data_IF_770134559063
#
_entry.id   IF_770134559063
#
_cell.length_a   1.000
_cell.length_b   1.000
_cell.length_c   1.000
_cell.angle_alpha   90.00
_cell.angle_beta   90.00
_cell.angle_gamma   90.00
#
_symmetry.space_group_name_H-M   'P 1'
#
loop_
_entity.id
_entity.type
_entity.pdbx_description
1 polymer ?
#
# COMPACT_ATOMS: atom_id res chain seq x y z
N UNK A 1 13.63 12.45 19.41
CA UNK A 1 13.86 11.78 20.69
C UNK A 1 13.49 10.24 19.98
N UNK A 2 14.15 9.09 20.79
CA UNK A 2 14.41 7.16 20.51
C UNK A 2 12.66 7.29 21.22
N UNK A 3 12.08 6.46 19.41
CA UNK A 3 11.18 6.03 19.60
C UNK A 3 11.01 4.52 20.73
N UNK A 4 10.31 4.51 21.05
CA UNK A 4 10.17 3.29 21.68
C UNK A 4 9.06 2.56 20.74
N UNK A 5 9.57 1.41 20.51
CA UNK A 5 8.59 0.63 19.93
C UNK A 5 7.54 -0.60 20.55
N UNK A 6 6.52 -0.41 20.20
CA UNK A 6 5.14 -0.91 20.77
C UNK A 6 5.14 -2.50 21.44
N UNK A 7 5.42 -3.21 20.35
CA UNK A 7 6.03 -4.70 20.56
C UNK A 7 7.06 -5.07 21.65
N UNK A 8 8.08 -3.88 22.07
CA UNK A 8 8.66 -4.71 23.19
C UNK A 8 8.44 -3.61 24.73
N UNK A 9 7.25 -2.81 24.86
CA UNK A 9 6.72 -2.18 26.05
C UNK A 9 5.67 -3.68 27.02
N UNK A 10 6.32 -3.52 27.80
CA UNK A 10 6.43 -4.49 29.17
C UNK A 10 5.30 -3.77 30.57
N UNK A 11 4.93 -4.87 31.19
CA UNK A 11 4.09 -4.17 32.16
C UNK A 11 5.11 -3.54 32.96
N UNK A 12 4.50 -2.01 33.60
CA UNK A 12 5.71 -1.59 35.01
C UNK A 12 6.34 -0.57 33.71
N UNK A 13 6.78 -0.25 32.39
CA UNK A 13 7.60 0.31 31.41
C UNK A 13 6.62 1.94 31.50
N UNK A 14 7.81 2.94 31.66
CA UNK A 14 7.24 4.00 31.13
C UNK A 14 7.47 4.19 29.81
N UNK A 15 5.91 5.10 29.40
CA UNK A 15 6.01 5.19 27.32
C UNK A 15 6.05 6.57 27.52
N UNK A 16 7.06 6.87 26.73
CA UNK A 16 7.02 8.29 26.02
C UNK A 16 7.07 8.16 24.50
N UNK A 17 6.45 7.91 23.64
CA UNK A 17 5.97 7.45 22.17
C UNK A 17 4.95 8.28 21.21
N UNK A 18 5.14 8.35 20.31
CA UNK A 18 4.18 8.29 19.24
C UNK A 18 3.62 7.16 18.44
N UNK A 19 2.35 6.86 18.44
CA UNK A 19 1.63 6.24 17.79
C UNK A 19 0.46 6.53 17.06
N UNK A 20 0.16 5.34 16.20
CA UNK A 20 -1.08 5.68 15.12
C UNK A 20 -2.39 4.91 15.87
N UNK A 21 -3.28 6.00 16.24
CA UNK A 21 -4.69 5.38 16.88
C UNK A 21 -5.55 4.62 15.51
N UNK A 22 -5.90 3.38 16.31
CA UNK A 22 -6.47 2.03 15.29
C UNK A 22 -7.50 2.31 15.26
N UNK A 23 -8.01 2.58 17.06
CA UNK A 23 -9.20 2.23 17.42
C UNK A 23 -9.29 3.58 18.42
N UNK A 24 -10.77 4.57 18.66
CA UNK A 24 -10.89 5.10 19.67
C UNK A 24 -12.27 5.52 19.86
N UNK A 25 -12.68 5.21 21.77
CA UNK A 25 -14.13 4.97 21.83
C UNK A 25 -14.06 5.66 22.78
N UNK A 26 -15.61 6.18 23.49
CA UNK A 26 -15.85 6.93 25.13
C UNK A 26 -16.45 5.62 25.87
N UNK A 27 -15.66 5.44 26.66
CA UNK A 27 -16.72 5.31 27.78
C UNK A 27 -16.89 6.56 28.76
N UNK A 28 -18.17 5.27 29.30
CA UNK A 28 -18.63 6.18 30.52
C UNK A 28 -18.56 6.07 32.01
N UNK A 29 -18.36 6.93 33.10
CA UNK A 29 -18.33 6.23 34.21
C UNK A 29 -19.40 6.14 35.00
N UNK A 30 -19.48 5.09 35.62
CA UNK A 30 -20.83 4.50 36.72
C UNK A 30 -21.14 5.02 37.74
N UNK A 31 -19.89 5.65 38.30
CA UNK A 31 -19.63 6.57 39.69
C UNK A 31 -21.14 7.63 39.44
N UNK A 32 -21.55 7.80 40.27
CA UNK A 32 -22.73 9.10 40.27
C UNK A 32 -22.03 10.30 40.42
N UNK A 33 -21.04 10.51 40.85
CA UNK A 33 -20.05 11.62 41.47
C UNK A 33 -19.18 11.98 39.62
N UNK A 34 -19.64 11.50 39.25
CA UNK A 34 -18.48 11.53 37.74
C UNK A 34 -19.58 11.39 36.12
N UNK A 35 -20.77 11.65 37.07
CA UNK A 35 -21.91 11.72 35.76
C UNK A 35 -21.55 13.14 34.58
N UNK A 36 -21.89 12.71 33.21
CA UNK A 36 -20.98 13.33 32.86
C UNK A 36 -19.91 13.13 31.90
N UNK A 37 -19.39 12.76 32.98
CA UNK A 37 -17.58 13.02 32.32
C UNK A 37 -17.19 11.32 31.09
N UNK A 38 -16.37 11.47 30.78
CA UNK A 38 -15.86 10.19 29.94
C UNK A 38 -14.92 9.88 30.07
N UNK A 39 -14.06 8.74 29.47
CA UNK A 39 -12.88 8.14 29.29
C UNK A 39 -12.47 7.82 27.86
N UNK A 40 -11.38 7.88 27.15
CA UNK A 40 -11.18 7.04 25.92
C UNK A 40 -10.20 5.35 26.08
N UNK A 41 -11.23 4.97 25.48
CA UNK A 41 -10.38 4.00 24.95
C UNK A 41 -10.16 3.65 23.78
N UNK A 42 -8.78 3.28 23.52
CA UNK A 42 -7.72 3.15 22.37
C UNK A 42 -7.38 1.85 22.10
N UNK A 43 -7.06 1.35 20.75
CA UNK A 43 -6.11 0.97 20.28
C UNK A 43 -5.07 1.83 19.16
N UNK A 44 -4.08 1.86 20.30
CA UNK A 44 -2.49 2.18 19.52
C UNK A 44 -1.50 1.15 18.99
N UNK A 45 -1.06 1.51 17.41
CA UNK A 45 0.09 1.12 16.85
C UNK A 45 0.80 1.72 16.47
N UNK A 46 1.84 1.17 15.94
CA UNK A 46 3.04 1.01 14.95
C UNK A 46 3.53 0.48 14.76
N UNK A 47 4.27 -0.12 13.39
CA UNK A 47 4.76 -0.84 12.41
C UNK A 47 5.52 -1.93 13.07
N UNK A 48 5.59 -2.31 14.65
CA UNK A 48 5.97 -3.03 15.44
C UNK A 48 4.98 -3.88 15.72
N UNK A 49 3.50 -3.43 16.09
CA UNK A 49 2.43 -4.16 16.52
C UNK A 49 1.56 -3.25 17.27
N UNK A 50 0.80 -3.89 18.20
CA UNK A 50 -0.63 -2.66 18.95
C UNK A 50 -0.77 -3.23 20.42
N UNK A 51 -1.07 -2.04 21.16
CA UNK A 51 -1.34 -2.02 22.61
C UNK A 51 -2.86 -1.54 22.85
N UNK A 52 -3.37 -1.47 24.06
CA UNK A 52 -4.49 -1.63 24.39
C UNK A 52 -4.08 -0.03 25.17
N UNK A 53 -4.87 0.83 24.86
CA UNK A 53 -4.70 1.97 26.13
C UNK A 53 -5.65 2.43 26.51
N UNK A 54 -5.89 3.88 27.52
CA UNK A 54 -6.89 4.26 28.07
C UNK A 54 -6.54 5.51 28.94
N UNK A 55 -7.36 6.61 28.51
CA UNK A 55 -7.18 7.84 28.97
C UNK A 55 -8.47 8.15 30.14
N UNK A 56 -7.91 8.24 31.22
CA UNK A 56 -8.97 8.19 32.37
C UNK A 56 -9.65 10.07 32.48
N UNK A 57 -8.70 10.71 32.28
CA UNK A 57 -8.65 12.25 32.24
C UNK A 57 -8.74 12.78 31.17
N UNK A 58 -9.41 13.16 30.58
CA UNK A 58 -9.86 14.21 28.75
C UNK A 58 -9.71 15.44 29.44
N UNK A 59 -10.10 16.47 30.36
CA UNK A 59 -10.06 17.35 30.49
C UNK A 59 -8.80 18.33 30.38
N UNK A 60 -8.08 17.66 30.08
CA UNK A 60 -6.66 18.17 29.53
C UNK A 60 -6.17 18.35 28.10
N UNK A 61 -7.11 17.57 27.36
CA UNK A 61 -6.63 17.28 26.08
C UNK A 61 -7.57 18.26 24.98
N UNK A 62 -6.78 19.24 24.59
CA UNK A 62 -7.80 20.15 23.50
C UNK A 62 -8.19 19.58 22.25
N UNK A 63 -7.67 18.87 21.66
CA UNK A 63 -8.22 18.02 20.76
C UNK A 63 -8.37 16.50 20.63
N UNK A 64 -9.77 16.08 21.17
CA UNK A 64 -9.67 14.21 21.15
C UNK A 64 -9.15 13.29 19.76
N UNK A 65 -8.46 13.11 20.39
CA UNK A 65 -7.93 11.57 19.00
C UNK A 65 -9.05 10.75 18.25
N UNK A 66 -8.91 11.05 16.94
CA UNK A 66 -9.86 9.72 16.48
C UNK A 66 -9.25 8.67 15.73
N UNK A 67 -9.41 7.70 15.22
CA UNK A 67 -8.85 6.56 14.25
C UNK A 67 -8.32 7.28 12.97
N UNK A 68 -6.88 6.86 13.12
CA UNK A 68 -6.39 7.67 11.75
C UNK A 68 -4.81 8.42 12.57
N UNK A 69 -5.71 9.56 13.44
CA UNK A 69 -4.89 10.56 14.07
C UNK A 69 -2.92 9.85 14.51
N UNK A 70 -2.22 9.78 14.49
CA UNK A 70 -1.11 10.41 15.04
C UNK A 70 -0.85 10.96 16.44
N UNK A 71 -0.87 10.29 17.61
CA UNK A 71 -0.46 11.06 18.49
C UNK A 71 0.61 11.06 19.55
N UNK A 72 1.36 11.85 20.30
CA UNK A 72 2.27 11.39 21.01
C UNK A 72 1.50 10.88 22.50
N UNK A 73 1.95 10.01 22.89
CA UNK A 73 1.73 9.62 24.51
C UNK A 73 2.94 9.63 25.45
N UNK A 74 2.65 9.94 27.02
CA UNK A 74 3.14 9.86 27.96
C UNK A 74 2.39 8.71 28.79
N UNK A 75 2.81 8.08 29.37
CA UNK A 75 1.92 7.09 30.09
C UNK A 75 2.94 5.63 30.97
N UNK A 76 2.49 4.87 31.46
CA UNK A 76 3.00 3.70 32.22
C UNK A 76 2.12 2.60 31.38
N UNK A 77 2.43 1.39 31.38
CA UNK A 77 2.08 -0.04 30.93
C UNK A 77 1.56 -0.67 32.37
N UNK A 78 0.24 -0.50 32.00
CA UNK A 78 -0.47 -1.46 33.79
C UNK A 78 -1.14 -2.93 32.87
N UNK A 79 -1.45 -3.69 34.09
CA UNK A 79 -2.05 -5.12 33.77
C UNK A 79 -3.55 -4.63 33.69
N UNK A 80 -4.01 -4.75 32.74
CA UNK A 80 -5.51 -4.93 32.83
C UNK A 80 -6.27 -5.94 31.83
N UNK A 81 -6.67 -7.30 31.89
CA UNK A 81 -6.43 -8.04 31.30
C UNK A 81 -5.62 -8.00 30.06
N UNK A 82 -3.89 -7.99 30.40
CA UNK A 82 -3.00 -7.97 29.44
C UNK A 82 -2.83 -6.67 29.93
N UNK A 83 -1.68 -6.28 28.80
CA UNK A 83 -0.80 -4.94 28.43
C UNK A 83 -1.63 -4.12 28.29
N UNK A 84 -1.94 -2.84 28.68
CA UNK A 84 -2.47 -1.21 28.67
C UNK A 84 -1.88 -0.49 29.09
N UNK A 85 -1.78 0.16 28.26
CA UNK A 85 -1.17 1.93 28.40
C UNK A 85 -2.13 2.89 28.77
N UNK A 86 -1.89 3.15 30.66
CA UNK A 86 -2.77 4.58 30.72
C UNK A 86 -1.97 5.31 30.91
N UNK A 87 -2.91 6.48 29.95
CA UNK A 87 -1.94 7.44 29.46
C UNK A 87 -2.17 8.66 30.41
N UNK A 88 -1.14 9.70 30.91
CA UNK A 88 -1.19 10.86 31.36
C UNK A 88 -1.24 11.83 31.06
N UNK A 89 -0.55 11.60 29.41
CA UNK A 89 -0.49 13.18 28.44
C UNK A 89 -0.70 12.59 27.48
N UNK A 90 -1.56 13.39 26.06
CA UNK A 90 -1.46 13.27 25.32
C UNK A 90 -1.97 14.44 24.02
N UNK A 91 -1.34 14.24 23.13
CA UNK A 91 -0.89 15.48 22.05
C UNK A 91 -1.36 14.76 20.79
N UNK A 92 -2.12 15.64 19.78
CA UNK A 92 -2.30 15.45 17.94
C UNK A 92 -0.82 15.64 17.59
N UNK A 93 -0.91 14.53 16.45
CA UNK A 93 0.83 15.25 15.94
C UNK A 93 0.01 15.49 15.12
N UNK A 94 1.18 16.73 13.84
CA UNK A 94 0.63 17.44 12.64
C UNK A 94 1.31 16.07 11.87
N UNK A 95 0.06 15.80 10.51
CA UNK A 95 0.18 14.64 9.90
C UNK A 95 1.52 14.91 8.99
N UNK A 96 1.95 16.43 8.35
CA UNK A 96 2.87 16.42 7.39
C UNK A 96 4.42 16.31 8.16
N UNK A 97 4.52 16.33 9.44
CA UNK A 97 5.65 16.42 9.85
C UNK A 97 6.17 14.89 10.74
N UNK A 98 5.37 13.76 10.62
CA UNK A 98 5.50 12.86 11.15
C UNK A 98 6.56 11.96 9.93
N UNK A 99 6.97 10.49 10.55
CA UNK A 99 7.71 9.87 10.14
C UNK A 99 6.28 8.78 9.53
N UNK A 100 6.12 8.23 8.78
CA UNK A 100 5.38 7.45 7.73
C UNK A 100 5.99 6.04 8.51
N UNK A 101 7.09 5.90 8.19
CA UNK A 101 8.02 4.43 8.79
C UNK A 101 7.55 4.05 9.90
N UNK A 102 7.23 5.26 10.48
CA UNK A 102 7.04 4.40 12.16
C UNK A 102 5.91 3.77 12.30
N UNK A 103 4.64 3.91 11.86
CA UNK A 103 3.48 3.54 11.62
C UNK A 103 2.47 2.85 10.44
N UNK A 104 3.51 2.80 9.40
CA UNK A 104 3.33 1.59 8.21
C UNK A 104 4.71 1.10 7.65
N UNK A 105 4.63 0.09 7.06
CA UNK A 105 5.48 -0.61 6.31
C UNK A 105 5.92 -0.17 5.25
N UNK A 106 6.85 0.28 5.00
CA UNK A 106 7.60 1.10 4.01
C UNK A 106 8.64 -0.13 2.60
N UNK A 107 8.31 0.11 1.58
CA UNK A 107 9.17 -0.49 0.66
C UNK A 107 11.02 -0.33 1.36
N UNK A 108 11.70 -1.06 1.02
CA UNK A 108 13.16 -1.39 1.29
C UNK A 108 13.69 -0.81 0.82
N UNK A 109 13.41 -0.74 -0.87
CA UNK A 109 13.77 0.67 -1.93
C UNK A 109 13.53 1.59 -1.85
N UNK A 110 14.30 2.55 -1.87
CA UNK A 110 14.51 4.40 -1.78
C UNK A 110 13.19 4.90 -3.37
N UNK A 111 12.40 5.09 -2.84
CA UNK A 111 12.14 5.48 -3.49
C UNK A 111 11.99 6.78 -4.72
N UNK A 112 13.24 7.34 -4.45
CA UNK A 112 13.94 8.58 -5.18
C UNK A 112 14.59 7.65 -6.22
N UNK A 113 15.08 6.62 -5.85
CA UNK A 113 16.04 5.77 -6.69
C UNK A 113 15.07 4.71 -7.68
N UNK A 114 14.13 4.24 -7.39
CA UNK A 114 12.83 4.37 -8.28
C UNK A 114 11.96 4.89 -9.20
N UNK A 115 11.91 5.74 -8.60
CA UNK A 115 11.44 7.06 -9.70
C UNK A 115 12.76 7.04 -10.63
N UNK A 116 13.62 7.31 -10.33
CA UNK A 116 14.88 7.61 -11.52
C UNK A 116 14.71 6.27 -12.44
N UNK A 117 14.55 5.23 -11.89
CA UNK A 117 14.94 4.03 -12.95
C UNK A 117 13.29 4.10 -13.51
N UNK A 118 12.27 4.65 -13.39
CA UNK A 118 11.11 4.42 -14.22
C UNK A 118 11.03 5.33 -15.02
N UNK A 119 12.00 6.60 -15.04
CA UNK A 119 12.52 7.71 -15.39
C UNK A 119 13.23 7.45 -16.91
N UNK A 120 14.01 6.78 -16.37
CA UNK A 120 15.17 6.20 -17.79
C UNK A 120 14.66 5.41 -18.54
N UNK A 121 13.37 4.28 -18.29
CA UNK A 121 12.66 3.55 -18.80
C UNK A 121 11.88 4.22 -19.95
N UNK A 122 11.15 4.90 -19.34
CA UNK A 122 10.18 6.37 -20.38
C UNK A 122 11.17 6.76 -20.73
N UNK A 123 12.45 7.33 -20.42
CA UNK A 123 13.48 7.82 -21.49
C UNK A 123 13.80 7.08 -22.68
N UNK A 124 14.47 5.82 -22.37
CA UNK A 124 15.29 4.97 -23.19
C UNK A 124 14.37 4.06 -23.80
N UNK A 125 13.63 3.21 -23.41
CA UNK A 125 12.56 2.02 -23.81
C UNK A 125 11.36 2.51 -24.78
N UNK A 126 10.90 3.71 -24.44
CA UNK A 126 9.36 4.44 -24.80
C UNK A 126 10.26 5.21 -26.19
N UNK A 127 9.73 4.22 -27.25
CA UNK A 127 10.41 4.77 -28.45
C UNK A 127 9.27 5.45 -29.29
N UNK A 128 7.87 5.44 -29.24
CA UNK A 128 6.36 5.86 -29.38
C UNK A 128 6.27 7.22 -29.47
N UNK A 129 6.45 8.08 -29.80
CA UNK A 129 6.23 9.62 -29.48
C UNK A 129 5.02 9.71 -28.39
N UNK A 130 3.87 9.30 -28.64
CA UNK A 130 2.61 9.40 -28.26
C UNK A 130 2.89 9.05 -26.57
N UNK A 131 3.11 7.45 -26.85
CA UNK A 131 3.31 6.92 -25.53
C UNK A 131 3.82 7.35 -24.88
N UNK A 132 5.06 8.29 -25.13
CA UNK A 132 6.26 8.93 -24.13
C UNK A 132 5.54 10.05 -23.71
N UNK A 133 5.04 11.04 -24.93
CA UNK A 133 3.98 12.01 -24.16
C UNK A 133 3.11 11.90 -23.22
N UNK A 134 2.15 10.63 -23.12
CA UNK A 134 1.36 10.09 -22.04
C UNK A 134 1.91 9.87 -21.13
N UNK A 135 3.13 9.10 -21.12
CA UNK A 135 4.00 8.89 -19.61
C UNK A 135 4.49 10.56 -18.85
N UNK A 136 5.06 11.20 -19.96
CA UNK A 136 5.61 12.58 -19.45
C UNK A 136 3.96 13.24 -18.77
N UNK A 137 3.09 13.06 -19.21
CA UNK A 137 2.40 13.87 -18.72
C UNK A 137 1.69 13.57 -17.54
N UNK A 138 2.09 12.18 -17.03
CA UNK A 138 1.61 11.65 -15.82
C UNK A 138 2.70 12.46 -14.69
N UNK A 139 4.17 11.77 -15.16
CA UNK A 139 5.15 11.91 -14.15
C UNK A 139 6.02 13.14 -14.09
N UNK A 140 5.58 14.04 -15.41
CA UNK A 140 5.88 15.44 -15.09
C UNK A 140 4.84 16.42 -14.09
N UNK A 141 3.78 15.81 -13.84
CA UNK A 141 3.42 16.33 -12.48
C UNK A 141 4.09 16.03 -11.18
N UNK A 142 4.19 16.73 -10.33
CA UNK A 142 5.66 16.62 -9.00
C UNK A 142 4.23 15.80 -7.81
N UNK A 143 2.87 16.62 -7.79
CA UNK A 143 1.90 15.64 -6.69
C UNK A 143 1.50 14.80 -7.24
N UNK A 144 1.46 13.92 -8.80
CA UNK A 144 0.64 12.84 -9.33
C UNK A 144 2.16 11.75 -9.15
N UNK A 145 3.16 12.10 -8.92
CA UNK A 145 4.43 11.46 -8.98
C UNK A 145 4.66 11.43 -7.66
N UNK A 146 4.51 12.35 -6.70
CA UNK A 146 4.94 12.04 -5.00
C UNK A 146 3.16 11.07 -4.61
N UNK A 147 2.51 11.27 -5.12
CA UNK A 147 1.25 10.27 -4.79
C UNK A 147 1.39 8.75 -5.38
N UNK A 148 1.96 8.77 -6.34
CA UNK A 148 2.64 7.26 -7.04
C UNK A 148 3.27 7.01 -6.07
N UNK A 149 4.69 7.71 -5.65
CA UNK A 149 5.47 6.63 -4.94
C UNK A 149 5.68 6.24 -3.74
N UNK A 150 4.23 6.75 -3.36
CA UNK A 150 3.51 6.80 -2.08
C UNK A 150 3.21 5.49 -1.72
N UNK A 151 2.02 5.11 -2.73
CA UNK A 151 0.84 4.47 -2.70
C UNK A 151 1.21 3.15 -2.90
N UNK A 152 0.79 2.07 -1.85
CA UNK A 152 0.25 0.44 -1.59
C UNK A 152 -0.32 0.34 -2.61
N UNK A 153 0.56 -0.88 -3.25
CA UNK A 153 -0.27 -1.70 -4.07
C UNK A 153 -1.24 -2.57 -3.93
N UNK A 154 -1.29 -2.24 -2.99
CA UNK A 154 -2.60 -3.40 -2.47
C UNK A 154 -2.67 -3.26 -0.87
N UNK A 155 -4.16 -3.48 -0.40
CA UNK A 155 -4.11 -2.72 0.98
C UNK A 155 -3.89 -4.29 2.09
N UNK A 156 -3.79 -5.21 1.80
CA UNK A 156 -3.12 -6.24 2.73
C UNK A 156 -2.63 -7.35 2.14
N UNK A 157 -2.75 -7.80 0.88
CA UNK A 157 -2.33 -9.06 0.50
C UNK A 157 -0.21 -8.82 -0.32
N UNK A 158 -0.17 -7.98 -1.29
CA UNK A 158 1.06 -7.96 -1.87
C UNK A 158 1.45 -6.68 -1.93
N UNK A 159 2.74 -6.00 -1.89
CA UNK A 159 3.20 -4.78 -1.64
C UNK A 159 2.44 -4.14 -1.00
N UNK A 160 1.60 -4.16 0.14
CA UNK A 160 0.66 -3.26 1.21
C UNK A 160 1.92 -2.96 2.11
N UNK A 161 2.73 -1.56 1.59
CA UNK A 161 3.22 -1.01 2.53
C UNK A 161 3.23 0.12 1.31
N UNK A 162 4.09 1.70 1.73
CA UNK A 162 4.17 2.75 1.40
C UNK A 162 5.16 2.54 0.18
N UNK A 163 4.83 3.01 -0.91
CA UNK A 163 5.94 2.82 -2.12
C UNK A 163 5.75 1.54 -2.77
N UNK A 164 4.77 0.54 -2.14
CA UNK A 164 4.18 -0.64 -3.04
C UNK A 164 3.77 -0.40 -4.57
N UNK A 165 3.11 0.42 -4.82
CA UNK A 165 2.75 0.46 -5.95
C UNK A 165 4.11 0.81 -6.83
N UNK A 166 4.74 1.67 -6.69
CA UNK A 166 6.31 1.70 -7.85
C UNK A 166 7.04 0.65 -8.01
N UNK A 167 7.08 0.22 -6.95
CA UNK A 167 7.61 -0.98 -6.90
C UNK A 167 7.11 -2.23 -7.23
N UNK A 168 6.08 -2.59 -7.27
CA UNK A 168 5.22 -3.80 -8.01
C UNK A 168 5.37 -2.89 -9.14
N UNK A 169 5.04 -1.84 -9.99
CA UNK A 169 5.26 -1.54 -11.15
C UNK A 169 6.52 -1.76 -11.66
N UNK A 170 7.68 -1.38 -11.89
CA UNK A 170 8.81 -1.88 -11.67
C UNK A 170 9.18 -3.06 -12.25
N UNK A 171 8.75 -4.55 -10.97
CA UNK A 171 8.81 -5.33 -11.21
C UNK A 171 8.05 -5.96 -12.37
N UNK A 172 6.80 -5.66 -12.44
CA UNK A 172 5.61 -5.56 -13.86
C UNK A 172 6.66 -5.63 -15.17
N UNK A 173 6.96 -4.34 -15.05
CA UNK A 173 7.92 -3.54 -16.13
C UNK A 173 9.36 -4.60 -16.57
N UNK A 174 10.00 -5.11 -15.39
CA UNK A 174 10.70 -5.94 -15.66
C UNK A 174 10.63 -7.34 -16.48
N UNK A 175 9.22 -7.62 -15.86
CA UNK A 175 8.93 -9.39 -16.04
C UNK A 175 8.10 -9.15 -17.89
N UNK A 176 7.43 -8.18 -18.16
CA UNK A 176 7.12 -7.69 -19.60
C UNK A 176 8.28 -7.38 -20.26
N UNK A 177 9.07 -6.65 -19.81
CA UNK A 177 10.48 -6.50 -20.82
C UNK A 177 11.15 -7.90 -21.06
N UNK A 178 11.15 -8.80 -19.86
CA UNK A 178 11.91 -10.25 -20.41
C UNK A 178 10.39 -10.72 -21.22
N UNK A 179 9.45 -11.15 -20.94
CA UNK A 179 8.16 -11.55 -21.60
C UNK A 179 8.76 -10.85 -23.21
N UNK A 180 8.55 -9.71 -23.62
CA UNK A 180 9.00 -9.02 -25.27
C UNK A 180 9.57 -9.22 -25.44
N UNK A 181 11.09 -9.70 -24.93
CA UNK A 181 12.19 -10.14 -25.88
C UNK A 181 12.03 -11.76 -26.12
N UNK A 182 11.06 -12.59 -25.62
CA UNK A 182 11.26 -13.98 -26.33
C UNK A 182 10.10 -13.92 -27.58
N UNK A 183 9.09 -12.81 -27.57
CA UNK A 183 8.47 -12.80 -29.05
C UNK A 183 8.24 -11.02 -29.46
N UNK A 184 9.45 -11.01 -29.78
CA UNK A 184 9.91 -9.29 -30.60
C UNK A 184 8.89 -9.03 -31.55
N UNK A 185 8.52 -9.98 -32.31
CA UNK A 185 7.56 -9.82 -33.87
C UNK A 185 6.46 -9.72 -33.54
N UNK A 186 5.79 -10.09 -32.18
CA UNK A 186 4.64 -9.91 -32.20
C UNK A 186 4.12 -8.59 -30.77
N UNK A 187 5.12 -8.59 -29.29
CA UNK A 187 4.74 -7.61 -28.24
C UNK A 187 6.34 -6.54 -28.82
N UNK A 188 5.06 -5.42 -28.68
CA UNK A 188 5.75 -3.89 -29.05
C UNK A 188 6.33 -3.58 -27.55
N UNK A 189 7.53 -3.86 -27.50
CA UNK A 189 8.04 -3.19 -26.06
C UNK A 189 7.11 -1.94 -25.40
N UNK A 190 7.31 -0.91 -26.34
CA UNK A 190 7.01 0.57 -25.65
C UNK A 190 5.87 0.22 -25.22
N UNK A 191 4.56 -0.16 -26.26
CA UNK A 191 3.10 -0.14 -25.81
C UNK A 191 2.71 -1.11 -24.22
N UNK A 192 4.06 -2.00 -24.35
CA UNK A 192 4.02 -3.22 -23.29
C UNK A 192 4.05 -2.25 -22.03
N UNK A 193 5.34 -2.05 -22.07
CA UNK A 193 5.58 -0.68 -20.74
C UNK A 193 4.69 0.01 -20.17
N UNK A 194 4.28 1.10 -21.22
CA UNK A 194 3.16 1.84 -21.15
C UNK A 194 1.94 1.32 -20.23
N UNK A 195 1.62 0.13 -20.93
CA UNK A 195 0.36 -0.49 -19.94
C UNK A 195 1.01 -0.92 -19.05
N UNK A 196 2.04 -1.58 -18.85
CA UNK A 196 2.50 -2.04 -17.29
C UNK A 196 3.09 -0.69 -16.14
N UNK A 197 3.34 0.55 -16.85
CA UNK A 197 3.41 1.78 -16.12
C UNK A 197 2.02 2.33 -15.74
N UNK A 198 0.72 2.00 -16.36
CA UNK A 198 -0.36 2.93 -15.98
C UNK A 198 -1.38 1.19 -15.65
N UNK A 199 -1.26 0.28 -15.53
CA UNK A 199 -2.37 -0.65 -14.99
C UNK A 199 -2.92 -0.50 -13.88
N UNK A 200 -1.94 -0.04 -12.70
CA UNK A 200 -2.20 0.14 -11.27
C UNK A 200 -2.68 1.64 -11.29
N UNK A 201 -2.78 2.73 -12.16
CA UNK A 201 -2.81 3.84 -11.88
C UNK A 201 -3.35 4.67 -11.07
N UNK A 202 -4.88 3.60 -11.21
CA UNK A 202 -6.07 4.46 -10.17
C UNK A 202 -6.13 4.08 -8.91
N UNK A 203 -4.54 3.37 -8.12
CA UNK A 203 -4.63 3.11 -6.61
C UNK A 203 -4.36 4.68 -5.89
N UNK A 204 -3.61 5.67 -6.71
CA UNK A 204 -3.47 6.43 -6.33
C UNK A 204 -4.53 7.42 -5.81
N UNK A 205 -5.62 7.30 -6.56
CA UNK A 205 -6.72 8.00 -5.77
C UNK A 205 -8.37 6.73 -5.31
N UNK A 206 -7.91 5.23 -5.24
CA UNK A 206 -8.31 4.30 -4.60
C UNK A 206 -8.29 4.84 -3.20
N UNK A 207 -7.26 4.87 -2.80
CA UNK A 207 -6.74 5.01 -1.45
C UNK A 207 -6.60 6.34 -1.02
N UNK A 208 -6.95 6.73 0.60
CA UNK A 208 -7.01 7.92 1.12
C UNK A 208 -5.62 8.25 1.55
N UNK A 209 -4.65 9.12 0.55
CA UNK A 209 -4.09 9.52 1.31
C UNK A 209 -3.37 9.95 2.26
N UNK A 210 -4.33 10.13 3.51
CA UNK A 210 -4.41 10.79 4.77
C UNK A 210 -3.78 9.50 5.19
N UNK A 211 -4.73 8.41 5.42
CA UNK A 211 -4.50 7.31 5.98
C UNK A 211 -3.19 6.26 5.90
N UNK A 212 -3.19 6.15 7.27
CA UNK A 212 -1.71 5.04 7.60
C UNK A 212 -2.15 4.14 7.54
N UNK A 213 -3.60 3.18 7.40
CA UNK A 213 -3.68 1.96 7.33
C UNK A 213 -4.05 1.63 6.42
N UNK A 214 -3.61 1.99 5.06
CA UNK A 214 -4.19 1.96 3.64
C UNK A 214 -5.71 1.85 3.50
N UNK A 215 -6.64 3.23 4.13
CA UNK A 215 -7.99 2.44 3.80
C UNK A 215 -8.19 3.07 2.30
N UNK A 216 -9.37 2.61 2.06
CA UNK A 216 -10.02 2.68 0.34
C UNK A 216 -10.98 4.67 0.62
N UNK A 217 -10.59 5.49 -0.08
CA UNK A 217 -11.64 6.63 -0.68
C UNK A 217 -12.79 6.06 -0.16
N UNK A 218 -13.73 7.28 -0.32
CA UNK A 218 -15.17 7.02 -0.87
C UNK A 218 -14.99 6.70 -2.36
N UNK A 219 -14.11 7.11 -3.35
CA UNK A 219 -14.16 6.98 -4.67
C UNK A 219 -13.53 5.79 -5.06
N UNK A 220 -12.70 5.27 -4.12
CA UNK A 220 -12.34 4.09 -4.22
C UNK A 220 -13.47 3.06 -3.84
N UNK A 221 -13.93 3.00 -3.26
CA UNK A 221 -14.83 2.28 -2.48
C UNK A 221 -15.77 1.63 -3.53
N UNK A 222 -16.33 3.19 -4.23
CA UNK A 222 -17.45 2.82 -5.01
C UNK A 222 -17.31 2.63 -7.08
N UNK A 223 -16.05 3.15 -7.66
CA UNK A 223 -15.64 2.81 -7.97
C UNK A 223 -14.54 1.98 -8.74
N UNK A 224 -13.60 1.70 -8.05
CA UNK A 224 -12.37 1.05 -7.67
C UNK A 224 -11.44 1.31 -8.74
N UNK A 225 -10.06 1.12 -8.70
CA UNK A 225 -9.11 1.45 -9.71
C UNK A 225 -8.85 1.17 -10.79
N UNK A 226 -9.62 0.00 -11.33
CA UNK A 226 -9.47 -0.10 -12.80
C UNK A 226 -10.02 1.14 -13.95
N UNK A 227 -11.52 1.51 -12.81
CA UNK A 227 -12.60 2.30 -13.76
C UNK A 227 -11.54 3.71 -13.80
N UNK A 228 -10.99 3.96 -12.37
CA UNK A 228 -10.75 5.49 -11.58
C UNK A 228 -9.03 5.10 -12.89
N UNK A 229 -8.51 4.83 -13.29
CA UNK A 229 -7.47 4.44 -13.67
C UNK A 229 -7.68 4.71 -15.64
N UNK A 230 -8.69 3.86 -15.95
CA UNK A 230 -9.23 4.18 -17.31
C UNK A 230 -9.58 5.73 -17.78
N UNK A 231 -10.11 5.98 -16.37
CA UNK A 231 -10.39 7.44 -16.49
C UNK A 231 -9.67 8.36 -16.46
N UNK A 232 -8.23 8.30 -15.85
CA UNK A 232 -7.53 8.97 -16.09
C UNK A 232 -6.80 9.06 -16.92
N UNK A 233 -6.25 7.73 -17.55
CA UNK A 233 -5.75 7.68 -18.91
C UNK A 233 -6.36 8.24 -20.19
N UNK A 234 -8.26 8.48 -19.94
CA UNK A 234 -8.57 9.06 -21.29
C UNK A 234 -8.47 10.57 -20.83
N UNK A 235 -8.77 11.44 -19.73
CA UNK A 235 -8.32 12.64 -19.76
C UNK A 235 -6.91 13.43 -20.04
N UNK A 236 -6.01 12.17 -19.85
CA UNK A 236 -4.44 12.67 -20.38
C UNK A 236 -4.42 12.19 -21.83
N UNK A 237 -4.68 11.67 -22.36
CA UNK A 237 -4.92 10.95 -24.06
C UNK A 237 -5.69 12.78 -24.12
N UNK A 238 -6.76 12.88 -23.98
CA UNK A 238 -7.32 13.91 -24.25
C UNK A 238 -7.01 15.13 -24.66
N UNK A 239 -5.36 15.62 -23.84
CA UNK A 239 -4.62 16.62 -23.84
C UNK A 239 -3.40 16.37 -24.73
N UNK A 240 -3.44 15.21 -25.80
CA UNK A 240 -2.65 15.02 -26.16
C UNK A 240 -3.03 15.14 -27.65
N UNK A 241 -2.93 15.81 -28.70
CA UNK A 241 -3.28 15.84 -29.98
C UNK A 241 -3.11 14.78 -30.74
N UNK A 242 -4.08 14.11 -31.72
CA UNK A 242 -4.23 13.24 -32.59
C UNK A 242 -3.34 11.97 -32.35
N UNK A 243 -3.68 11.48 -31.15
CA UNK A 243 -3.44 10.29 -30.22
C UNK A 243 -4.28 9.56 -30.70
N UNK A 244 -3.14 8.40 -31.34
CA UNK A 244 -3.38 7.05 -32.23
C UNK A 244 -4.93 6.55 -31.52
N UNK A 245 -6.32 6.64 -32.12
CA UNK A 245 -7.52 5.62 -31.77
C UNK A 245 -7.08 4.39 -31.59
N UNK A 246 -5.96 3.54 -32.24
CA UNK A 246 -5.61 1.94 -31.98
C UNK A 246 -4.70 1.94 -31.01
N UNK A 247 -3.53 2.84 -30.62
CA UNK A 247 -2.77 3.17 -29.44
C UNK A 247 -4.14 3.35 -27.97
N UNK A 248 -4.71 4.06 -27.91
CA UNK A 248 -6.02 4.18 -27.08
C UNK A 248 -6.59 3.06 -27.11
N UNK A 249 -7.04 2.25 -27.31
CA UNK A 249 -7.87 1.33 -27.39
C UNK A 249 -7.50 0.28 -27.11
N UNK A 250 -6.08 -0.09 -26.91
CA UNK A 250 -5.27 -0.92 -26.41
C UNK A 250 -4.88 -0.61 -25.52
N UNK A 251 -4.59 0.30 -25.09
CA UNK A 251 -4.11 0.83 -23.56
C UNK A 251 -5.69 0.45 -22.51
N UNK A 252 -6.65 1.11 -23.13
CA UNK A 252 -7.81 1.35 -22.74
C UNK A 252 -8.34 -0.35 -21.96
N UNK A 253 -8.19 -1.32 -22.69
CA UNK A 253 -8.17 -2.90 -22.94
C UNK A 253 -7.25 -3.18 -21.85
N UNK A 254 -5.61 -3.28 -21.82
CA UNK A 254 -4.64 -3.49 -21.02
C UNK A 254 -5.28 -3.55 -19.73
N UNK A 255 -5.45 -1.61 -19.08
CA UNK A 255 -5.91 -1.37 -17.81
C UNK A 255 -7.58 -1.75 -17.58
N UNK A 256 -8.55 -2.32 -18.31
CA UNK A 256 -9.66 -2.75 -17.81
C UNK A 256 -9.31 -4.33 -17.53
N UNK A 257 -8.45 -5.24 -18.13
CA UNK A 257 -8.65 -6.60 -18.09
C UNK A 257 -7.46 -7.14 -16.78
N UNK A 258 -6.58 -6.38 -17.06
CA UNK A 258 -5.07 -6.73 -16.08
C UNK A 258 -5.18 -7.85 -14.82
N UNK A 259 -6.64 -7.64 -14.37
CA UNK A 259 -7.34 -8.86 -13.26
C UNK A 259 -7.27 -10.03 -14.16
N UNK A 260 -7.48 -10.25 -15.33
CA UNK A 260 -7.67 -11.56 -16.16
C UNK A 260 -9.20 -11.96 -15.86
N UNK A 261 -9.27 -12.19 -15.03
CA UNK A 261 -10.38 -12.87 -14.90
C UNK A 261 -11.62 -11.99 -13.98
N UNK A 262 -12.95 -12.08 -14.47
CA UNK A 262 -14.28 -11.70 -14.17
C UNK A 262 -14.36 -11.67 -12.44
N UNK A 263 -14.32 -13.25 -12.42
CA UNK A 263 -14.28 -13.60 -10.85
C UNK A 263 -13.27 -12.91 -10.01
N UNK A 264 -12.22 -12.12 -10.46
CA UNK A 264 -10.88 -11.03 -9.86
C UNK A 264 -11.66 -9.91 -9.74
N UNK A 265 -12.40 -9.25 -10.47
CA UNK A 265 -13.09 -8.33 -10.61
C UNK A 265 -12.64 -7.63 -12.01
N UNK A 266 -12.30 -7.88 -12.58
CA UNK A 266 -11.74 -7.68 -14.26
C UNK A 266 -13.26 -7.25 -14.73
N UNK A 267 -13.63 -5.45 -15.19
CA UNK A 267 -14.25 -5.53 -16.42
C UNK A 267 -14.59 -6.16 -17.43
N UNK A 268 -13.30 -6.90 -18.08
CA UNK A 268 -12.97 -7.58 -19.14
C UNK A 268 -11.66 -8.78 -18.80
N UNK A 269 -11.72 -9.72 -20.08
CA UNK A 269 -10.63 -10.56 -20.13
C UNK A 269 -10.05 -10.28 -21.13
N UNK A 270 -8.23 -10.55 -20.69
CA UNK A 270 -7.50 -10.30 -22.10
C UNK A 270 -7.58 -11.17 -23.13
N UNK A 271 -8.06 -9.87 -24.58
CA UNK A 271 -8.30 -10.58 -25.86
C UNK A 271 -7.13 -10.09 -26.52
N UNK A 272 -5.99 -9.44 -26.29
CA UNK A 272 -4.98 -8.93 -26.94
C UNK A 272 -3.37 -9.19 -26.74
N UNK A 273 -2.55 -9.95 -27.42
CA UNK A 273 -1.53 -10.16 -26.78
C UNK A 273 -0.46 -9.43 -25.77
N UNK A 274 -0.80 -8.42 -25.84
CA UNK A 274 -0.22 -7.24 -25.20
C UNK A 274 -1.08 -7.14 -23.64
N UNK A 275 -2.23 -6.83 -23.21
CA UNK A 275 -3.24 -7.49 -22.70
C UNK A 275 -3.35 -8.97 -21.66
N UNK A 276 -2.98 -9.84 -22.43
CA UNK A 276 -2.46 -11.38 -22.05
C UNK A 276 -1.17 -11.07 -21.38
N UNK A 277 -0.22 -10.62 -21.51
CA UNK A 277 1.49 -10.65 -21.28
C UNK A 277 1.25 -9.74 -20.12
N UNK A 278 0.69 -8.56 -20.00
CA UNK A 278 0.49 -7.72 -18.94
C UNK A 278 -0.59 -8.28 -17.62
N UNK A 279 -1.25 -9.22 -17.84
CA UNK A 279 -2.34 -9.95 -16.57
C UNK A 279 -0.97 -10.93 -16.61
N UNK A 280 -0.45 -11.59 -16.85
CA UNK A 280 0.35 -12.49 -16.34
C UNK A 280 1.50 -12.41 -15.96
N UNK A 281 2.09 -10.83 -15.78
CA UNK A 281 3.26 -10.19 -15.35
C UNK A 281 2.89 -9.71 -14.08
N UNK A 282 2.39 -9.20 -13.87
CA UNK A 282 0.99 -8.66 -12.78
C UNK A 282 0.93 -9.80 -11.86
N UNK A 283 0.13 -10.54 -12.11
CA UNK A 283 -0.16 -12.30 -11.25
C UNK A 283 1.10 -12.75 -10.69
N UNK A 284 2.34 -12.47 -11.91
CA UNK A 284 3.60 -13.62 -11.02
C UNK A 284 4.39 -12.43 -10.07
N UNK A 285 4.19 -10.89 -9.94
CA UNK A 285 4.56 -10.02 -9.22
C UNK A 285 3.73 -10.06 -7.95
N UNK A 286 2.56 -10.06 -8.23
CA UNK A 286 1.91 -9.86 -7.32
C UNK A 286 1.98 -11.88 -5.81
N UNK A 287 1.86 -12.60 -7.00
CA UNK A 287 2.36 -13.83 -6.26
C UNK A 287 3.54 -14.03 -5.42
N UNK A 288 4.62 -13.89 -6.10
CA UNK A 288 5.59 -14.29 -6.20
C UNK A 288 6.11 -13.29 -4.51
N UNK A 289 6.08 -11.82 -4.41
CA UNK A 289 5.99 -10.96 -3.34
C UNK A 289 5.16 -11.48 -2.35
N UNK A 290 3.92 -12.24 -2.14
CA UNK A 290 2.73 -13.01 -1.22
C UNK A 290 3.42 -14.17 -1.25
N UNK A 291 4.77 -15.01 -1.89
CA UNK A 291 5.24 -15.84 -1.17
C UNK A 291 6.44 -15.85 -0.72
N UNK A 292 7.06 -14.51 -0.88
CA UNK A 292 8.96 -14.05 0.19
C UNK A 292 8.06 -13.86 1.37
N UNK A 293 6.67 -12.68 1.12
CA UNK A 293 6.59 -12.62 2.78
C UNK A 293 5.82 -13.51 3.89
N UNK A 294 5.09 -14.25 2.78
CA UNK A 294 4.74 -15.50 4.13
C UNK A 294 6.03 -16.18 4.63
N UNK A 295 7.27 -16.54 3.42
CA UNK A 295 8.38 -17.25 3.88
C UNK A 295 9.10 -16.67 4.59
N UNK A 296 8.71 -14.67 5.06
CA UNK A 296 9.73 -13.97 6.07
C UNK A 296 8.90 -14.50 7.58
N UNK A 297 8.13 -14.36 7.29
CA UNK A 297 6.96 -14.18 8.04
C UNK A 297 7.25 -15.72 8.90
N UNK A 298 7.76 -16.48 9.39
CA UNK A 298 8.53 -17.56 9.50
C UNK A 298 7.71 -17.89 11.46
N UNK A 299 6.83 -18.73 11.61
CA UNK A 299 6.59 -18.94 13.05
C UNK A 299 7.68 -19.30 13.54
N UNK A 300 8.01 -18.68 14.69
CA UNK A 300 9.00 -19.63 15.92
C UNK A 300 8.78 -20.33 16.09
N UNK A 301 8.18 -21.90 15.26
CA UNK A 301 8.16 -22.99 15.85
C UNK A 301 8.33 -23.87 14.69
N UNK A 302 8.89 -25.18 15.38
CA UNK A 302 9.79 -26.39 14.35
C UNK A 302 8.54 -27.08 13.10
N UNK A 303 8.61 -26.07 12.13
CA UNK A 303 7.79 -26.84 11.03
C UNK A 303 7.85 -26.66 9.69
N UNK A 304 7.95 -27.20 8.86
CA UNK A 304 8.49 -26.85 7.27
C UNK A 304 7.73 -26.19 6.50
N UNK A 305 6.25 -25.84 7.41
CA UNK A 305 5.31 -25.39 6.08
C UNK A 305 4.64 -24.50 7.14
N UNK A 306 4.38 -22.98 5.99
CA UNK A 306 3.16 -22.01 6.94
C UNK A 306 1.58 -22.72 7.17
N UNK A 307 1.32 -21.47 8.09
CA UNK A 307 -0.27 -22.03 8.22
C UNK A 307 -0.85 -22.03 6.43
N UNK A 308 -2.14 -22.32 6.48
CA UNK A 308 -2.81 -22.20 5.71
C UNK A 308 -3.29 -20.72 4.92
N UNK A 309 -2.72 -20.36 3.72
CA UNK A 309 -3.17 -19.03 3.85
C UNK A 309 -3.96 -19.11 2.06
N UNK A 310 -5.38 -17.96 3.05
CA UNK A 310 -6.69 -17.74 1.83
C UNK A 310 -6.35 -17.57 0.83
N UNK A 311 -5.84 -16.72 0.59
CA UNK A 311 -5.47 -15.79 -1.01
C UNK A 311 -4.83 -16.77 -1.57
N UNK A 312 -4.07 -17.43 -1.25
CA UNK A 312 -2.92 -18.43 -2.38
C UNK A 312 -3.84 -20.10 -2.16
N UNK A 313 -4.53 -19.99 -1.04
CA UNK A 313 -5.73 -21.40 -0.71
C UNK A 313 -4.61 -22.70 -0.62
N UNK A 314 -3.26 -22.16 -0.40
CA UNK A 314 -2.73 -23.57 0.10
C UNK A 314 -1.49 -22.85 1.61
N UNK A 315 -0.77 -23.87 1.77
CA UNK A 315 0.18 -24.10 2.91
C UNK A 315 1.31 -23.96 1.88
N UNK A 316 2.65 -23.19 2.71
CA UNK A 316 3.61 -22.97 1.31
C UNK A 316 5.02 -23.99 2.01
N UNK A 317 5.73 -24.37 1.45
CA UNK A 317 7.33 -25.58 1.68
C UNK A 317 8.34 -24.78 1.89
N UNK A 318 8.89 -24.36 3.29
CA UNK A 318 9.69 -23.31 3.67
C UNK A 318 10.91 -24.38 3.68
N UNK A 319 11.34 -25.28 3.34
CA UNK A 319 12.33 -25.80 3.29
C UNK A 319 13.30 -25.44 1.80
N UNK A 320 14.35 -24.83 1.81
CA UNK A 320 14.29 -24.59 0.52
C UNK A 320 16.04 -25.68 0.36
N UNK A 321 15.82 -26.58 -0.95
CA UNK A 321 17.13 -27.45 -0.83
C UNK A 321 18.44 -26.59 -0.85
N UNK A 322 18.78 -27.31 0.13
CA UNK A 322 20.80 -27.06 0.72
C UNK A 322 21.47 -27.33 -0.67
N UNK A 323 22.39 -26.20 -0.70
CA UNK A 323 23.34 -26.23 -1.50
C UNK A 323 24.08 -27.55 -1.13
N UNK A 324 23.88 -28.63 -1.72
CA UNK A 324 24.71 -29.99 -1.72
C UNK A 324 26.20 -29.31 -2.45
N UNK A 325 27.32 -29.04 -1.24
CA UNK A 325 28.44 -28.23 -1.37
C UNK A 325 29.45 -30.04 -1.69
#
# INVERSE_FOLDING_TARGET
MKKQLIRNLQIGDEVETQALVLECSKGNFSAPHRAGEFFLKMILGDVSGSIKAILWDTAGVKELPQKGDVIFVRGEVGDYYGPQVVISDLRKLDPEKINRSYFQPVSDRDPREMLQELKEIISNDIKNPHLKLLLLSFFNDKEFTRRFALAPAARSIHHNYAGGLLEHTLEVIRICRHLASLYPDHLRLDLLLTGATLHDVGKIEEYDPASLDFEFSDRGKLVGHISIGKEMLDQKISQIPAFPFQLKLELEHMILSHHGMREWGSPEVPKTIHAFTLFHADLVSARLNQFVRLMEKRPSGEGDWTEWDRHLERSIYLKMPADEN
#
